data_IF_358331951629
#
_entry.id   IF_358331951629
#
_cell.length_a   1.000
_cell.length_b   1.000
_cell.length_c   1.000
_cell.angle_alpha   90.00
_cell.angle_beta   90.00
_cell.angle_gamma   90.00
#
_symmetry.space_group_name_H-M   'P 1'
#
loop_
_entity.id
_entity.type
_entity.pdbx_description
1 polymer ?
#
# COMPACT_ATOMS: atom_id res chain seq x y z
N UNK A 1 -11.70 8.83 34.26
CA UNK A 1 -11.23 9.62 33.29
C UNK A 1 -10.71 8.87 31.81
N UNK A 2 -11.32 8.59 30.81
CA UNK A 2 -10.60 7.72 30.13
C UNK A 2 -8.97 9.04 29.20
N UNK A 3 -8.24 8.05 29.19
CA UNK A 3 -6.91 8.86 28.87
C UNK A 3 -7.45 8.56 27.15
N UNK A 4 -6.93 9.86 26.67
CA UNK A 4 -7.03 10.43 25.53
C UNK A 4 -6.05 9.50 24.47
N UNK A 5 -5.42 8.41 24.11
CA UNK A 5 -4.56 8.55 23.45
C UNK A 5 -4.36 8.32 22.07
N UNK A 6 -3.20 9.58 22.11
CA UNK A 6 -2.87 10.76 20.93
C UNK A 6 -2.03 9.55 20.38
N UNK A 7 -2.23 8.86 18.89
CA UNK A 7 -1.37 8.39 18.19
C UNK A 7 -0.38 9.55 16.99
N UNK A 8 0.75 9.60 17.77
CA UNK A 8 1.95 9.81 17.24
C UNK A 8 2.60 9.02 16.32
N UNK A 9 1.88 9.29 14.88
CA UNK A 9 2.93 8.31 13.86
C UNK A 9 4.27 9.05 13.87
N UNK A 10 5.19 8.27 14.53
CA UNK A 10 6.51 8.74 13.95
C UNK A 10 6.29 9.04 11.86
N UNK A 11 6.93 10.38 11.73
CA UNK A 11 7.14 9.90 10.27
C UNK A 11 8.15 8.92 9.78
N UNK A 12 9.08 8.26 10.29
CA UNK A 12 9.90 7.10 10.25
C UNK A 12 9.80 6.22 11.24
N UNK A 13 9.65 5.22 10.71
CA UNK A 13 9.31 3.90 11.42
C UNK A 13 10.81 3.47 11.37
N UNK A 14 11.34 4.05 12.40
CA UNK A 14 12.93 3.07 12.92
C UNK A 14 12.73 1.50 12.90
N UNK A 15 11.93 1.47 13.38
CA UNK A 15 11.75 -0.36 13.70
C UNK A 15 11.61 -1.35 12.15
N UNK A 16 10.42 -0.39 11.31
CA UNK A 16 10.97 -0.86 10.01
C UNK A 16 12.64 -0.76 9.41
N UNK A 17 12.97 0.49 9.16
CA UNK A 17 14.25 0.86 8.90
C UNK A 17 15.18 -0.36 9.20
N UNK A 18 15.27 -0.39 10.86
CA UNK A 18 16.43 -1.83 11.08
C UNK A 18 15.81 -2.88 10.89
N UNK A 19 14.64 -3.20 10.70
CA UNK A 19 14.37 -4.67 10.46
C UNK A 19 14.97 -4.68 8.57
N UNK A 20 14.59 -3.60 7.93
CA UNK A 20 15.10 -3.69 6.44
C UNK A 20 16.32 -3.67 6.19
N UNK A 21 17.40 -2.38 7.12
CA UNK A 21 18.44 -3.14 7.20
C UNK A 21 19.55 -4.33 7.43
N UNK A 22 18.47 -5.01 8.08
CA UNK A 22 18.87 -6.61 8.46
C UNK A 22 19.24 -7.26 7.17
N UNK A 23 18.49 -7.08 6.51
CA UNK A 23 18.14 -8.32 4.86
C UNK A 23 18.90 -7.69 3.89
N UNK A 24 19.57 -9.10 3.55
CA UNK A 24 20.21 -9.12 2.30
C UNK A 24 19.76 -7.98 1.04
N UNK A 25 20.54 -7.28 0.01
CA UNK A 25 19.79 -6.89 -0.93
C UNK A 25 18.40 -7.18 -1.95
N UNK A 26 18.54 -8.93 -1.82
CA UNK A 26 17.51 -10.07 -2.67
C UNK A 26 16.56 -9.88 -2.04
N UNK A 27 16.91 -10.00 -0.73
CA UNK A 27 15.47 -9.95 0.49
C UNK A 27 14.32 -9.06 0.50
N UNK A 28 15.05 -7.73 0.32
CA UNK A 28 14.74 -6.15 0.66
C UNK A 28 14.05 -6.08 -0.10
N UNK A 29 14.44 -6.62 -1.72
CA UNK A 29 13.43 -6.61 -2.77
C UNK A 29 12.45 -7.60 -2.92
N UNK A 30 12.59 -8.36 -2.34
CA UNK A 30 11.16 -9.44 -2.08
C UNK A 30 10.50 -9.27 -1.23
N UNK A 31 10.72 -8.70 0.21
CA UNK A 31 10.17 -7.28 1.01
C UNK A 31 9.11 -6.60 -0.07
N UNK A 32 9.95 -5.87 -0.22
CA UNK A 32 9.08 -4.81 -1.45
C UNK A 32 8.15 -5.21 -2.16
N UNK A 33 8.12 -6.36 -2.68
CA UNK A 33 7.47 -7.04 -3.97
C UNK A 33 6.35 -7.63 -3.29
N UNK A 34 6.36 -8.17 -2.44
CA UNK A 34 4.96 -8.95 -1.69
C UNK A 34 4.38 -7.72 -0.97
N UNK A 35 4.98 -6.49 -0.24
CA UNK A 35 4.09 -5.53 0.05
C UNK A 35 3.19 -4.33 -0.89
N UNK A 36 4.27 -4.49 -2.38
CA UNK A 36 3.20 -4.29 -3.45
C UNK A 36 1.98 -5.29 -4.09
N UNK A 37 2.20 -6.00 -3.85
CA UNK A 37 1.03 -7.50 -3.97
C UNK A 37 -0.07 -7.28 -3.06
N UNK A 38 0.50 -7.28 -1.67
CA UNK A 38 -0.63 -7.14 -0.93
C UNK A 38 -1.37 -5.68 -0.88
N UNK A 39 -0.70 -4.40 -1.26
CA UNK A 39 -1.60 -3.39 -0.92
C UNK A 39 -2.18 -3.19 -2.53
N UNK A 40 -1.93 -3.57 -3.68
CA UNK A 40 -2.36 -4.18 -4.93
C UNK A 40 -3.64 -5.26 -4.68
N UNK A 41 -3.36 -5.80 -3.83
CA UNK A 41 -4.33 -6.66 -3.64
C UNK A 41 -5.74 -6.40 -2.57
N UNK A 42 -5.51 -5.73 -1.50
CA UNK A 42 -6.33 -5.39 -0.89
C UNK A 42 -6.78 -4.12 -1.60
N UNK A 43 -6.34 -3.02 -2.77
CA UNK A 43 -7.34 -2.42 -3.57
C UNK A 43 -8.14 -2.89 -4.47
N UNK A 44 -7.89 -4.01 -5.31
CA UNK A 44 -8.43 -4.70 -5.95
C UNK A 44 -9.74 -5.55 -5.00
N UNK A 45 -9.28 -5.82 -3.86
CA UNK A 45 -10.48 -5.98 -2.95
C UNK A 45 -11.76 -5.54 -2.92
N UNK A 46 -11.28 -4.15 -2.15
CA UNK A 46 -12.03 -3.00 -2.29
C UNK A 46 -13.00 -2.57 -3.33
N UNK A 47 -12.11 -2.43 -4.69
CA UNK A 47 -12.83 -2.04 -6.05
C UNK A 47 -14.05 -3.52 -6.38
N UNK A 48 -13.46 -4.24 -5.88
CA UNK A 48 -14.72 -5.43 -6.17
C UNK A 48 -16.16 -5.62 -5.50
N UNK A 49 -15.65 -4.78 -3.90
CA UNK A 49 -16.78 -4.33 -3.01
C UNK A 49 -17.65 -3.04 -3.93
N UNK A 50 -17.01 -1.99 -4.12
CA UNK A 50 -17.93 -0.78 -4.69
C UNK A 50 -18.41 -1.32 -6.09
N UNK A 51 -17.67 -2.10 -6.90
CA UNK A 51 -18.13 -2.22 -8.06
C UNK A 51 -18.35 -3.76 -8.96
N UNK A 52 -19.60 -4.53 -8.05
CA UNK A 52 -19.49 -6.08 -7.94
C UNK A 52 -20.41 -6.34 -9.31
N UNK A 53 -20.46 -5.30 -10.57
CA UNK A 53 -20.99 -5.48 -11.92
C UNK A 53 -19.67 -5.99 -12.66
N UNK A 54 -18.68 -5.32 -12.41
CA UNK A 54 -17.85 -5.23 -13.13
C UNK A 54 -16.90 -6.37 -13.21
N UNK A 55 -16.45 -6.70 -14.58
CA UNK A 55 -15.39 -7.85 -14.10
C UNK A 55 -14.25 -7.97 -14.11
N UNK A 56 -13.16 -8.96 -13.83
CA UNK A 56 -12.64 -9.05 -13.52
C UNK A 56 -11.14 -8.23 -14.62
N UNK A 57 -11.52 -8.00 -15.47
CA UNK A 57 -10.78 -7.25 -16.28
C UNK A 57 -11.37 -5.67 -16.02
N UNK A 58 -12.07 -5.20 -15.76
CA UNK A 58 -12.73 -3.34 -15.74
C UNK A 58 -12.58 -3.24 -14.52
N UNK A 59 -12.54 -4.32 -13.71
CA UNK A 59 -11.44 -4.28 -11.94
C UNK A 59 -10.22 -3.61 -12.24
N UNK A 60 -8.95 -4.41 -13.08
CA UNK A 60 -8.08 -4.34 -13.06
C UNK A 60 -7.79 -2.96 -13.54
N UNK A 61 -8.31 -2.30 -14.58
CA UNK A 61 -8.74 -1.38 -15.61
C UNK A 61 -8.99 0.18 -14.64
N UNK A 62 -10.00 -0.29 -13.45
CA UNK A 62 -10.05 0.63 -12.66
C UNK A 62 -8.87 0.83 -11.34
N UNK A 63 -8.32 -0.51 -11.09
CA UNK A 63 -7.50 -0.43 -10.14
C UNK A 63 -6.21 0.64 -10.87
N UNK A 64 -5.81 0.59 -12.60
CA UNK A 64 -4.72 1.26 -13.20
C UNK A 64 -5.12 2.51 -12.74
N UNK A 65 -6.47 3.14 -13.01
CA UNK A 65 -6.71 4.80 -13.05
C UNK A 65 -6.56 5.09 -11.44
N UNK A 66 -7.05 4.37 -10.32
CA UNK A 66 -6.30 5.04 -9.13
C UNK A 66 -5.03 5.00 -9.26
N UNK A 67 -4.44 4.05 -9.49
CA UNK A 67 -3.04 3.90 -9.35
C UNK A 67 -2.28 5.40 -9.73
N UNK A 68 -2.68 5.69 -11.40
CA UNK A 68 -2.20 6.82 -12.01
C UNK A 68 -2.57 8.23 -11.29
N UNK A 69 -4.00 7.74 -10.63
CA UNK A 69 -4.17 9.24 -10.31
C UNK A 69 -3.74 9.56 -8.48
N UNK A 70 -3.61 8.80 -8.18
CA UNK A 70 -2.58 8.63 -6.78
C UNK A 70 -1.08 9.16 -6.82
N UNK A 71 -0.34 8.76 -7.94
CA UNK A 71 0.75 9.32 -8.61
C UNK A 71 0.39 11.01 -8.69
N UNK A 72 -0.28 11.56 -9.73
CA UNK A 72 -0.40 12.56 -9.93
C UNK A 72 -0.87 13.27 -8.87
N UNK A 73 -1.35 13.13 -7.68
CA UNK A 73 -1.66 13.50 -6.26
C UNK A 73 -0.67 13.80 -5.59
N UNK A 74 0.61 12.44 -5.21
CA UNK A 74 1.32 11.94 -4.33
C UNK A 74 2.74 12.29 -5.17
N UNK A 75 3.45 13.59 -6.42
CA UNK A 75 4.42 13.20 -6.68
C UNK A 75 5.39 12.41 -5.97
N UNK A 76 5.93 11.35 -6.34
CA UNK A 76 7.63 10.98 -5.70
C UNK A 76 8.27 12.34 -5.87
N UNK A 77 9.10 12.71 -4.77
CA UNK A 77 10.35 13.86 -4.91
C UNK A 77 11.32 13.32 -5.97
#
# INVERSE_FOLDING_TARGET
MKAKVTYHFDPVDLQQLRLLSQLSPGRRIQALLAARELAVGLRRGRLRRLYPHLSPQEINLKLLEELDRAERTYPRP
#
